data_IF_520958833999
#
_entry.id   IF_520958833999
#
_cell.length_a   1.000
_cell.length_b   1.000
_cell.length_c   1.000
_cell.angle_alpha   90.00
_cell.angle_beta   90.00
_cell.angle_gamma   90.00
#
_symmetry.space_group_name_H-M   'P 1'
#
loop_
_entity.id
_entity.type
_entity.pdbx_description
1 polymer ?
#
# COMPACT_ATOMS: atom_id res chain seq x y z
N UNK A 1 7.58 -1.61 11.83
CA UNK A 1 6.79 -0.72 11.97
C UNK A 1 6.88 -0.04 13.34
N UNK A 2 7.58 1.26 13.68
CA UNK A 2 7.78 2.31 14.73
C UNK A 2 7.09 1.89 15.81
N UNK A 3 5.71 2.02 15.51
CA UNK A 3 4.90 2.01 16.46
C UNK A 3 5.18 0.67 17.59
N UNK A 4 5.53 -0.22 17.01
CA UNK A 4 5.60 -1.99 17.49
C UNK A 4 7.02 -1.80 18.05
N UNK A 5 8.00 -1.07 18.19
CA UNK A 5 9.39 -1.13 18.27
C UNK A 5 9.97 -1.28 17.76
N UNK A 6 9.71 -1.39 16.15
CA UNK A 6 10.67 -2.25 14.96
C UNK A 6 9.95 -3.18 14.26
N UNK A 7 10.46 -4.68 14.35
CA UNK A 7 10.30 -5.60 13.67
C UNK A 7 9.23 -6.14 14.33
N UNK A 8 8.01 -6.24 13.45
CA UNK A 8 6.65 -7.53 13.59
C UNK A 8 6.53 -8.38 13.30
N UNK A 9 7.44 -8.53 11.90
CA UNK A 9 7.83 -10.00 11.25
C UNK A 9 9.08 -9.64 10.56
N UNK A 10 9.30 -11.17 10.46
CA UNK A 10 10.89 -11.39 9.87
C UNK A 10 10.72 -12.60 9.12
N UNK A 11 11.87 -12.07 7.70
CA UNK A 11 12.01 -13.08 6.79
C UNK A 11 13.60 -13.45 6.73
N UNK A 12 13.75 -14.81 7.21
CA UNK A 12 15.37 -15.00 7.92
C UNK A 12 15.62 -16.53 7.53
N UNK A 13 17.06 -16.55 7.51
CA UNK A 13 17.60 -18.23 6.82
C UNK A 13 16.69 -19.00 6.01
N UNK A 14 15.99 -19.80 6.07
CA UNK A 14 15.17 -20.77 5.41
C UNK A 14 13.32 -20.47 5.36
N UNK A 15 13.33 -19.46 6.64
CA UNK A 15 12.06 -18.57 6.31
C UNK A 15 11.74 -17.91 5.58
N UNK A 16 11.55 -18.09 4.52
CA UNK A 16 11.27 -17.26 2.97
C UNK A 16 10.10 -17.91 2.15
N UNK A 17 9.07 -17.01 1.79
CA UNK A 17 8.53 -17.18 0.52
C UNK A 17 8.55 -16.03 -0.15
N UNK A 18 8.38 -16.12 -1.40
CA UNK A 18 8.63 -14.86 -2.06
C UNK A 18 7.26 -13.76 -1.99
N UNK A 19 7.49 -12.62 -2.23
CA UNK A 19 6.57 -11.86 -1.82
C UNK A 19 5.86 -11.85 -0.85
N UNK A 20 5.99 -12.57 0.77
CA UNK A 20 5.71 -12.43 2.11
C UNK A 20 6.63 -11.47 2.99
N UNK A 21 6.44 -10.49 3.80
CA UNK A 21 6.83 -9.85 4.82
C UNK A 21 7.03 -10.50 5.89
N UNK A 22 7.55 -12.04 5.63
CA UNK A 22 7.94 -13.22 6.64
C UNK A 22 6.92 -13.40 7.48
N UNK A 23 7.53 -14.06 8.37
CA UNK A 23 6.57 -14.70 9.62
C UNK A 23 6.51 -13.84 10.91
N UNK A 24 5.14 -13.87 11.92
CA UNK A 24 5.26 -12.90 13.04
C UNK A 24 6.73 -13.68 14.02
N UNK A 25 7.30 -12.46 14.72
CA UNK A 25 8.57 -12.63 15.23
C UNK A 25 7.90 -13.20 16.64
N UNK A 26 9.10 -13.81 17.64
CA UNK A 26 8.68 -14.24 18.84
C UNK A 26 7.98 -13.28 20.04
N UNK A 27 6.88 -14.02 20.28
CA UNK A 27 5.70 -12.90 21.29
C UNK A 27 5.10 -12.21 20.63
N UNK A 28 4.86 -12.09 19.34
CA UNK A 28 3.88 -11.43 18.44
C UNK A 28 2.84 -12.17 17.96
N UNK A 29 1.95 -11.67 17.69
CA UNK A 29 0.48 -12.05 17.13
C UNK A 29 0.54 -11.15 15.66
N UNK A 30 0.47 -12.08 14.65
CA UNK A 30 -0.20 -11.11 13.56
C UNK A 30 -1.62 -11.52 12.95
N UNK A 31 -2.96 -11.06 13.08
CA UNK A 31 -3.97 -11.37 12.72
C UNK A 31 -4.35 -10.04 11.75
N UNK A 32 -5.15 -11.14 10.58
CA UNK A 32 -5.98 -10.61 9.83
C UNK A 32 -7.68 -10.27 10.43
N UNK A 33 -7.77 -8.62 10.36
CA UNK A 33 -9.22 -8.21 10.84
C UNK A 33 -10.14 -7.42 9.47
N UNK A 34 -11.08 -7.95 9.16
CA UNK A 34 -11.94 -6.80 8.85
C UNK A 34 -11.64 -5.17 9.16
N UNK A 35 -11.28 -4.31 8.09
CA UNK A 35 -11.30 -3.23 8.25
C UNK A 35 -11.77 -2.52 8.95
N UNK A 36 -11.03 -2.12 9.81
CA UNK A 36 -12.35 -0.97 10.90
C UNK A 36 -13.09 -1.49 11.87
N UNK A 37 -12.81 -2.99 11.79
CA UNK A 37 -14.03 -3.82 13.17
C UNK A 37 -12.89 -4.49 13.79
N UNK A 38 -13.56 -5.82 14.93
CA UNK A 38 -12.63 -6.70 15.68
C UNK A 38 -12.75 -7.80 14.79
N UNK A 39 -13.54 -8.03 13.65
CA UNK A 39 -13.77 -9.08 13.37
C UNK A 39 -12.36 -9.73 12.66
N UNK A 40 -11.80 -10.84 12.96
CA UNK A 40 -10.55 -11.75 12.87
C UNK A 40 -11.64 -12.55 11.42
N UNK A 41 -10.79 -12.31 10.32
CA UNK A 41 -11.01 -12.99 8.98
C UNK A 41 -10.06 -14.83 9.42
N UNK A 42 -10.73 -15.24 8.40
CA UNK A 42 -10.11 -16.99 8.14
C UNK A 42 -8.82 -16.39 7.23
N UNK A 43 -8.04 -17.30 7.38
CA UNK A 43 -6.79 -17.64 7.07
C UNK A 43 -6.69 -17.37 5.33
N UNK A 44 -6.15 -16.78 4.71
CA UNK A 44 -6.25 -16.28 3.38
C UNK A 44 -6.94 -15.01 2.90
N UNK A 45 -8.08 -14.83 3.33
CA UNK A 45 -8.98 -14.02 3.56
C UNK A 45 -8.30 -12.31 3.46
N UNK A 46 -8.20 -11.62 2.67
CA UNK A 46 -7.40 -9.81 2.39
C UNK A 46 -8.50 -9.47 3.73
N UNK A 47 -7.86 -8.58 4.73
CA UNK A 47 -8.09 -7.42 5.66
C UNK A 47 -7.09 -6.63 6.25
N UNK A 48 -6.93 -5.80 7.00
CA UNK A 48 -6.49 -5.06 7.89
C UNK A 48 -5.52 -5.83 8.61
N UNK A 49 -4.29 -5.88 8.36
CA UNK A 49 -2.87 -6.60 9.36
C UNK A 49 -2.95 -6.12 10.45
N UNK A 50 -3.51 -6.17 11.69
CA UNK A 50 -3.29 -5.98 13.15
C UNK A 50 -1.97 -6.58 14.01
N UNK A 51 -1.49 -6.50 14.67
CA UNK A 51 -0.24 -6.74 15.34
C UNK A 51 -0.57 -6.55 17.38
N UNK A 52 -0.74 -7.84 17.53
CA UNK A 52 -0.91 -8.01 18.71
C UNK A 52 0.78 -8.58 19.64
N UNK A 53 1.61 -7.50 20.71
CA UNK A 53 2.66 -7.52 20.87
C UNK A 53 3.14 -6.40 22.18
N UNK A 54 4.14 -7.07 23.40
CA UNK A 54 4.33 -6.54 24.29
C UNK A 54 5.26 -5.72 23.89
N UNK A 55 5.95 -5.33 23.05
CA UNK A 55 6.57 -3.99 22.60
C UNK A 55 5.54 -3.02 21.61
N UNK A 56 4.42 -3.05 21.88
CA UNK A 56 3.72 -1.99 21.42
C UNK A 56 4.03 -0.23 22.03
N UNK A 57 4.05 0.60 21.56
CA UNK A 57 3.96 2.17 21.64
C UNK A 57 3.22 2.29 23.22
N UNK A 58 3.43 3.05 23.89
CA UNK A 58 2.28 3.67 24.70
C UNK A 58 1.10 4.21 24.02
N UNK A 59 1.45 5.32 23.10
CA UNK A 59 0.94 6.54 22.51
C UNK A 59 1.87 7.35 21.69
N UNK A 60 1.22 7.96 21.08
CA UNK A 60 1.93 8.91 20.28
C UNK A 60 1.46 10.45 21.24
N UNK A 61 2.79 11.10 21.39
CA UNK A 61 2.73 12.38 22.31
C UNK A 61 1.79 13.34 22.02
N UNK A 62 1.24 13.52 23.02
CA UNK A 62 0.14 14.69 22.89
C UNK A 62 -0.91 14.56 21.87
N UNK A 63 -1.39 13.34 21.67
CA UNK A 63 -2.26 12.99 20.45
C UNK A 63 -2.89 11.62 20.83
N UNK A 64 -4.23 11.52 21.70
CA UNK A 64 -5.24 10.68 22.28
C UNK A 64 -5.79 10.18 20.90
N UNK A 65 -6.20 10.86 20.42
CA UNK A 65 -7.16 10.15 18.98
C UNK A 65 -6.34 9.65 18.02
N UNK A 66 -5.39 10.15 17.89
CA UNK A 66 -4.24 9.06 16.89
C UNK A 66 -3.78 7.68 17.77
N UNK A 67 -3.71 8.09 18.64
CA UNK A 67 -3.68 6.89 19.83
C UNK A 67 -4.51 5.73 19.55
N UNK A 68 -5.94 6.01 20.29
CA UNK A 68 -6.70 5.24 19.86
C UNK A 68 -7.40 5.05 18.59
N UNK A 69 -6.89 5.83 17.74
CA UNK A 69 -7.05 5.35 16.51
C UNK A 69 -6.58 3.74 15.76
N UNK A 70 -5.12 3.90 16.45
CA UNK A 70 -3.81 2.41 15.78
C UNK A 70 -3.96 1.77 16.92
N UNK A 71 -4.24 2.03 18.51
CA UNK A 71 -3.73 1.25 19.36
C UNK A 71 -5.23 1.06 19.76
N UNK A 72 -6.04 -0.31 19.74
CA UNK A 72 -7.16 -0.84 19.97
C UNK A 72 -7.39 -1.68 21.04
N UNK A 73 -8.36 -1.91 22.16
CA UNK A 73 -8.28 -3.09 23.07
C UNK A 73 -9.27 -3.53 22.83
N UNK A 74 -9.29 -5.02 21.69
CA UNK A 74 -10.40 -5.83 21.60
C UNK A 74 -11.30 -6.69 22.89
N UNK A 75 -12.37 -7.37 22.55
CA UNK A 75 -12.87 -7.75 22.89
C UNK A 75 -12.70 -9.20 23.86
N UNK A 76 -11.00 -9.59 23.31
CA UNK A 76 -10.46 -10.59 23.83
C UNK A 76 -9.21 -10.19 25.20
N UNK A 77 -9.63 -8.95 25.26
CA UNK A 77 -8.56 -7.95 25.80
C UNK A 77 -7.48 -7.80 26.03
N UNK A 78 -7.16 -8.00 24.11
CA UNK A 78 -5.41 -7.60 23.75
C UNK A 78 -5.68 -6.64 23.17
N UNK A 79 -4.62 -5.75 23.39
CA UNK A 79 -4.01 -4.70 23.00
C UNK A 79 -3.63 -4.81 20.89
N UNK A 80 -4.51 -4.61 20.06
CA UNK A 80 -4.04 -4.14 18.53
C UNK A 80 -3.79 -3.04 18.56
N UNK A 81 -2.40 -3.20 17.56
CA UNK A 81 -2.46 -2.25 16.56
C UNK A 81 -2.98 -2.52 15.67
N UNK A 82 -3.63 -1.68 14.94
CA UNK A 82 -4.18 -1.63 13.87
C UNK A 82 -3.36 -0.75 12.55
N UNK A 83 -2.92 -1.62 11.94
CA UNK A 83 -1.67 -0.83 10.97
C UNK A 83 -1.79 0.02 9.81
N UNK A 84 -3.28 0.15 9.27
CA UNK A 84 -3.74 0.48 8.38
C UNK A 84 -3.36 0.26 7.21
N UNK A 85 -2.34 -1.28 7.36
CA UNK A 85 -1.92 -1.60 6.19
C UNK A 85 -2.89 -3.00 5.89
N UNK A 86 -3.00 -3.25 4.39
CA UNK A 86 -4.16 -4.46 3.73
C UNK A 86 -2.90 -5.46 3.19
N UNK A 87 -3.29 -6.88 4.00
CA UNK A 87 -3.20 -7.89 3.17
C UNK A 87 -3.62 -9.35 3.80
N UNK A 88 -2.90 -10.21 3.89
CA UNK A 88 -3.34 -11.60 4.00
C UNK A 88 -1.97 -12.74 5.19
N UNK A 89 -2.48 -13.17 5.50
CA UNK A 89 -1.71 -14.31 6.45
C UNK A 89 -2.04 -15.99 5.07
N UNK A 90 -1.09 -16.68 5.12
CA UNK A 90 -1.24 -18.18 4.66
C UNK A 90 -1.30 -19.19 5.92
N UNK A 91 -1.27 -20.17 5.16
CA UNK A 91 -1.74 -21.30 6.31
C UNK A 91 -0.31 -21.97 7.24
N UNK A 92 0.74 -21.35 6.34
CA UNK A 92 2.09 -21.39 7.12
C UNK A 92 2.77 -20.28 8.07
N UNK A 93 2.05 -19.18 7.77
CA UNK A 93 1.78 -18.19 8.99
C UNK A 93 2.63 -17.13 8.25
N UNK A 94 3.18 -17.29 7.02
CA UNK A 94 3.37 -15.74 6.02
C UNK A 94 2.79 -14.90 5.49
N UNK A 95 2.87 -13.58 5.95
CA UNK A 95 1.90 -12.16 5.92
C UNK A 95 2.57 -11.99 4.77
N UNK A 96 1.42 -11.50 3.82
CA UNK A 96 1.38 -10.72 2.71
C UNK A 96 1.11 -9.57 2.75
N UNK A 97 1.96 -7.92 2.30
CA UNK A 97 1.37 -6.80 2.49
C UNK A 97 1.00 -6.78 0.93
N UNK A 98 -0.21 -5.93 0.79
CA UNK A 98 -0.80 -5.66 -0.31
C UNK A 98 -0.86 -4.15 -0.31
N UNK A 99 -1.31 -2.94 0.26
CA UNK A 99 -1.63 -2.15 0.50
C UNK A 99 -2.01 -1.24 1.87
N UNK A 100 -2.01 -0.10 1.59
CA UNK A 100 -2.11 1.16 2.50
C UNK A 100 -4.20 0.90 2.72
N UNK A 101 -4.72 1.15 3.63
CA UNK A 101 -6.17 1.68 3.69
C UNK A 101 -6.36 2.85 3.00
N UNK A 102 -5.64 3.79 3.71
CA UNK A 102 -5.73 5.43 3.31
C UNK A 102 -5.21 5.56 1.82
N UNK A 103 -4.14 4.74 0.76
CA UNK A 103 -4.27 4.93 -0.17
C UNK A 103 -5.06 4.26 -1.26
N UNK A 104 -5.69 3.51 -0.73
CA UNK A 104 -6.92 2.76 -1.35
C UNK A 104 -7.98 3.83 -2.35
N UNK A 105 -7.75 3.49 -3.57
CA UNK A 105 -8.48 4.31 -4.55
C UNK A 105 -9.96 4.14 -4.84
N UNK A 106 -11.18 4.29 -4.62
CA UNK A 106 -12.69 4.10 -4.99
C UNK A 106 -12.53 5.01 -5.97
N UNK A 107 -13.36 3.90 -6.64
CA UNK A 107 -14.43 3.89 -8.12
C UNK A 107 -15.63 4.09 -7.56
N UNK A 108 -16.07 5.28 -8.96
CA UNK A 108 -17.46 5.55 -8.79
C UNK A 108 -18.61 4.39 -8.61
N UNK A 109 -17.39 3.23 -9.63
CA UNK A 109 -18.82 1.77 -9.44
C UNK A 109 -18.40 0.69 -7.93
N UNK A 110 -17.80 1.74 -7.16
CA UNK A 110 -17.20 0.85 -5.76
C UNK A 110 -16.18 0.01 -5.89
N UNK A 111 -15.35 -0.10 -6.99
CA UNK A 111 -14.47 -0.70 -6.86
C UNK A 111 -13.12 -0.26 -6.43
N UNK A 112 -12.54 -1.34 -5.50
CA UNK A 112 -11.40 -0.89 -4.97
C UNK A 112 -10.18 -0.80 -5.47
N UNK A 113 -9.20 0.11 -5.80
CA UNK A 113 -8.05 -0.19 -6.84
C UNK A 113 -6.83 0.16 -5.56
N UNK A 114 -5.66 -0.61 -5.72
CA UNK A 114 -4.43 -0.86 -4.94
C UNK A 114 -3.93 -0.42 -5.62
N UNK A 115 -3.23 1.21 -5.31
CA UNK A 115 -1.83 1.50 -6.15
C UNK A 115 -0.63 0.67 -6.13
N UNK A 116 -0.44 -0.39 -4.88
CA UNK A 116 0.57 -0.75 -5.37
C UNK A 116 0.59 -1.94 -6.16
N UNK A 117 -0.73 -2.75 -6.82
CA UNK A 117 -1.03 -3.64 -8.03
C UNK A 117 -0.56 -3.10 -9.23
N UNK A 118 -0.19 -1.31 -9.45
CA UNK A 118 -0.46 -0.91 -10.66
C UNK A 118 1.40 -0.59 -10.50
N UNK A 119 2.11 0.06 -8.97
CA UNK A 119 3.03 0.30 -9.08
C UNK A 119 3.98 -0.95 -8.72
N UNK A 120 3.88 -2.12 -8.37
CA UNK A 120 4.03 -2.80 -8.81
C UNK A 120 4.63 -3.69 -10.66
N UNK A 121 3.78 -3.47 -11.53
CA UNK A 121 3.96 -4.08 -12.60
C UNK A 121 4.77 -3.02 -13.12
N UNK A 122 4.74 -1.42 -13.14
CA UNK A 122 5.14 -0.16 -13.70
C UNK A 122 6.52 -0.52 -13.02
N UNK A 123 7.06 -0.47 -12.16
CA UNK A 123 8.45 -0.73 -11.85
C UNK A 123 9.61 -2.06 -11.93
N UNK A 124 8.63 -2.70 -12.77
CA UNK A 124 9.39 -3.84 -13.30
C UNK A 124 9.99 -3.18 -15.06
N UNK A 125 9.90 -2.34 -15.01
CA UNK A 125 10.20 -1.69 -16.30
C UNK A 125 11.64 -1.25 -16.07
N UNK A 126 12.53 -1.94 -16.95
CA UNK A 126 14.29 -1.67 -17.14
C UNK A 126 14.27 0.77 -16.94
N UNK A 127 13.46 0.77 -17.48
CA UNK A 127 13.29 2.47 -17.63
C UNK A 127 12.93 3.51 -16.48
N UNK A 128 12.15 2.78 -15.55
CA UNK A 128 11.57 3.19 -14.05
C UNK A 128 12.24 3.39 -13.21
N UNK A 129 12.92 4.04 -12.98
CA UNK A 129 13.66 5.00 -11.71
C UNK A 129 12.72 4.63 -10.37
N UNK A 130 11.84 5.12 -10.40
CA UNK A 130 10.37 5.46 -9.64
C UNK A 130 9.06 5.34 -10.01
N UNK A 131 8.01 4.64 -9.27
CA UNK A 131 6.63 5.05 -9.69
C UNK A 131 6.05 5.08 -8.21
N UNK A 132 4.95 6.23 -8.04
CA UNK A 132 3.52 6.16 -7.50
C UNK A 132 2.13 6.74 -8.31
N UNK A 133 1.74 6.03 -7.50
CA UNK A 133 0.19 6.02 -8.12
C UNK A 133 -0.76 6.74 -7.13
N UNK A 134 -1.83 7.59 -7.30
CA UNK A 134 -2.05 8.25 -6.37
C UNK A 134 -3.74 8.35 -7.17
N UNK A 135 -4.68 8.70 -5.99
CA UNK A 135 -6.11 8.90 -6.97
C UNK A 135 -6.62 10.29 -7.55
N UNK A 136 -7.21 10.41 -8.59
CA UNK A 136 -7.07 11.58 -8.96
C UNK A 136 -8.58 11.54 -8.94
N UNK A 137 -9.43 12.74 -9.41
CA UNK A 137 -11.07 13.03 -8.96
C UNK A 137 -11.36 12.24 -10.29
N UNK A 138 -12.42 11.41 -10.32
CA UNK A 138 -13.11 10.99 -11.88
C UNK A 138 -13.90 12.37 -12.08
N UNK A 139 -13.75 12.84 -13.69
CA UNK A 139 -14.10 13.78 -14.35
C UNK A 139 -15.50 13.48 -14.74
N UNK A 140 -16.06 12.45 -14.96
CA UNK A 140 -17.03 11.50 -15.79
C UNK A 140 -18.03 11.32 -15.00
N UNK A 141 -18.06 11.63 -13.67
CA UNK A 141 -19.17 10.94 -12.07
C UNK A 141 -18.99 12.09 -10.94
N UNK A 142 -19.95 12.21 -10.18
CA UNK A 142 -20.00 13.25 -9.04
C UNK A 142 -18.95 12.92 -8.32
N UNK A 143 -18.82 11.04 -8.33
CA UNK A 143 -18.62 10.65 -7.04
C UNK A 143 -17.71 9.57 -7.77
N UNK A 144 -15.84 9.44 -7.05
CA UNK A 144 -15.15 7.96 -6.91
C UNK A 144 -14.04 9.03 -7.59
N UNK A 145 -12.91 8.25 -7.22
CA UNK A 145 -11.78 8.39 -7.94
C UNK A 145 -10.91 7.33 -8.99
N UNK A 146 -9.79 8.35 -9.70
CA UNK A 146 -9.26 6.90 -10.81
C UNK A 146 -7.58 7.32 -10.35
N UNK A 147 -7.23 6.07 -10.91
CA UNK A 147 -5.26 5.83 -10.48
C UNK A 147 -5.19 6.72 -11.11
N UNK A 148 -3.92 7.69 -11.02
CA UNK A 148 -3.08 8.17 -11.69
C UNK A 148 -1.58 7.92 -11.15
N UNK A 149 -1.06 7.72 -12.71
CA UNK A 149 0.70 7.60 -12.52
C UNK A 149 1.38 8.10 -12.63
N UNK A 150 2.29 8.75 -11.54
CA UNK A 150 3.50 9.61 -11.98
C UNK A 150 5.06 8.74 -11.70
N UNK A 151 5.50 8.91 -12.81
CA UNK A 151 7.18 7.77 -12.92
C UNK A 151 8.51 8.82 -12.76
N UNK A 152 9.07 8.53 -12.90
CA UNK A 152 10.56 8.81 -12.58
C UNK A 152 11.27 7.82 -13.82
N UNK A 153 11.83 8.25 -14.94
CA UNK A 153 12.31 7.73 -15.59
C UNK A 153 14.04 7.45 -15.57
N UNK A 154 14.63 6.33 -15.16
CA UNK A 154 16.26 6.53 -15.62
C UNK A 154 16.56 7.60 -16.61
N UNK A 155 17.73 8.71 -16.50
CA UNK A 155 17.90 9.64 -16.93
C UNK A 155 18.41 9.15 -18.67
N UNK A 156 19.29 7.89 -18.59
CA UNK A 156 19.47 7.16 -19.91
C UNK A 156 18.51 6.99 -20.95
N UNK A 157 16.99 6.87 -20.25
CA UNK A 157 15.99 6.56 -20.83
C UNK A 157 15.30 8.15 -21.45
N UNK A 158 15.51 9.39 -20.60
CA UNK A 158 14.75 10.61 -20.80
C UNK A 158 14.36 11.20 -22.07
N UNK A 159 15.12 10.76 -23.58
CA UNK A 159 14.91 11.09 -24.88
C UNK A 159 13.52 9.99 -25.18
N UNK A 160 13.33 8.77 -24.37
CA UNK A 160 12.62 7.77 -25.37
C UNK A 160 11.17 8.15 -24.66
N UNK A 161 10.55 8.99 -23.68
CA UNK A 161 9.22 9.62 -22.99
C UNK A 161 8.32 8.66 -23.46
N UNK A 162 7.82 9.21 -24.67
CA UNK A 162 6.41 8.79 -25.47
C UNK A 162 6.76 7.48 -25.76
N UNK A 163 7.90 6.60 -25.72
CA UNK A 163 7.48 5.00 -26.36
C UNK A 163 8.09 4.35 -24.80
N UNK A 164 8.32 4.66 -24.11
CA UNK A 164 8.16 3.76 -22.06
C UNK A 164 6.52 4.04 -21.50
N UNK A 165 6.34 5.35 -21.71
CA UNK A 165 5.07 5.68 -21.50
C UNK A 165 3.51 4.80 -22.15
N UNK A 166 3.90 3.80 -23.27
CA UNK A 166 3.45 3.46 -24.18
C UNK A 166 3.53 1.88 -23.92
N UNK A 167 4.86 1.96 -23.93
CA UNK A 167 4.89 0.42 -22.90
C UNK A 167 4.94 0.01 -21.82
N UNK A 168 4.66 1.02 -20.80
CA UNK A 168 4.29 0.82 -19.45
C UNK A 168 2.41 0.75 -19.70
N UNK A 169 1.69 1.07 -20.40
CA UNK A 169 0.12 1.17 -20.56
C UNK A 169 -0.04 -0.14 -21.29
N UNK A 170 1.05 -1.06 -21.68
CA UNK A 170 0.65 -2.22 -22.49
C UNK A 170 0.87 -3.24 -21.16
N UNK A 171 2.10 -2.99 -20.75
CA UNK A 171 2.35 -3.76 -19.23
C UNK A 171 1.01 -4.01 -18.72
N UNK A 172 0.36 -2.37 -18.21
CA UNK A 172 -0.85 -2.36 -17.40
C UNK A 172 -2.04 -3.33 -17.89
N UNK A 173 -2.29 -2.86 -19.15
CA UNK A 173 -3.46 -3.89 -19.81
C UNK A 173 -3.30 -5.09 -19.73
N UNK A 174 -2.03 -5.72 -20.21
CA UNK A 174 -1.96 -7.17 -20.46
C UNK A 174 -2.13 -7.65 -18.38
N UNK A 175 -1.43 -7.19 -17.76
CA UNK A 175 -0.92 -7.82 -16.42
C UNK A 175 -2.18 -7.27 -15.01
N UNK A 176 -2.88 -6.43 -15.72
CA UNK A 176 -4.04 -6.02 -14.23
C UNK A 176 -5.34 -6.53 -14.69
N UNK A 177 -6.77 -6.53 -14.42
CA UNK A 177 -7.67 -6.39 -14.40
C UNK A 177 -8.17 -4.82 -15.01
N UNK A 178 -9.04 -4.88 -16.02
CA UNK A 178 -9.70 -3.79 -16.70
C UNK A 178 -10.17 -2.50 -15.40
N UNK A 179 -10.46 -2.48 -14.65
CA UNK A 179 -10.98 -1.61 -13.25
C UNK A 179 -10.14 -1.20 -12.65
N UNK A 180 -8.94 -2.27 -12.40
CA UNK A 180 -7.66 -1.22 -12.01
C UNK A 180 -6.75 -0.81 -12.92
N UNK A 181 -6.85 -0.94 -14.18
CA UNK A 181 -6.36 0.00 -15.22
C UNK A 181 -6.04 1.20 -15.19
N UNK A 182 -5.23 2.41 -14.93
CA UNK A 182 -4.55 3.47 -15.51
C UNK A 182 -5.00 4.08 -16.58
N UNK A 183 -6.42 5.18 -16.98
CA UNK A 183 -6.16 5.61 -18.21
C UNK A 183 -5.22 6.30 -19.00
N UNK A 184 -5.29 6.00 -20.49
CA UNK A 184 -4.46 6.37 -20.89
C UNK A 184 -4.04 7.89 -21.03
N UNK A 185 -4.48 8.61 -20.67
CA UNK A 185 -4.07 10.42 -20.05
C UNK A 185 -3.89 10.68 -18.93
N UNK A 186 -3.67 9.22 -18.04
CA UNK A 186 -3.40 9.22 -16.54
C UNK A 186 -1.83 9.10 -15.95
N UNK A 187 -0.81 9.34 -16.59
CA UNK A 187 0.31 9.29 -16.33
C UNK A 187 0.81 10.72 -16.87
N UNK A 188 2.35 10.57 -15.53
CA UNK A 188 2.63 12.19 -15.80
C UNK A 188 4.27 11.45 -15.59
N UNK A 189 5.39 11.69 -16.38
CA UNK A 189 6.68 11.51 -15.78
C UNK A 189 7.14 13.14 -15.49
N UNK A 190 7.53 12.68 -14.34
CA UNK A 190 8.28 13.90 -13.16
C UNK A 190 9.64 14.03 -13.48
N UNK A 191 10.29 14.41 -13.13
CA UNK A 191 11.79 14.82 -12.70
C UNK A 191 12.43 14.22 -12.06
N UNK A 192 11.85 14.34 -10.44
CA UNK A 192 12.02 13.98 -9.31
C UNK A 192 10.85 13.34 -8.53
N UNK A 193 11.04 12.30 -7.68
CA UNK A 193 9.79 11.97 -6.51
C UNK A 193 9.45 13.11 -5.50
N UNK A 194 8.39 13.54 -5.26
CA UNK A 194 8.49 14.47 -4.02
C UNK A 194 8.64 13.45 -2.86
N UNK A 195 9.66 13.96 -2.00
CA UNK A 195 10.02 13.04 -0.60
C UNK A 195 9.36 13.79 0.41
N UNK A 196 8.72 12.48 1.58
CA UNK A 196 8.54 12.97 3.04
C UNK A 196 9.72 12.76 3.77
N UNK A 197 9.83 13.91 4.95
CA UNK A 197 11.50 14.01 5.58
C UNK A 197 11.87 12.32 5.90
N UNK A 198 10.91 11.57 5.97
CA UNK A 198 11.15 10.18 6.34
C UNK A 198 11.86 9.40 5.02
N UNK A 199 12.20 9.76 4.15
CA UNK A 199 12.33 9.16 2.65
C UNK A 199 11.54 8.05 1.74
N UNK A 200 10.33 8.82 2.26
CA UNK A 200 9.28 7.97 1.52
C UNK A 200 8.38 8.85 0.29
N UNK A 201 8.38 8.59 -0.60
CA UNK A 201 6.98 9.07 -1.99
C UNK A 201 5.87 10.11 -0.97
N UNK A 202 6.16 11.50 -1.05
CA UNK A 202 5.08 12.27 -0.82
C UNK A 202 4.01 12.11 -1.99
N UNK A 203 2.82 11.27 -1.28
CA UNK A 203 1.40 11.06 -2.39
C UNK A 203 0.63 12.13 -1.96
N UNK A 204 0.96 12.60 -0.99
CA UNK A 204 -0.38 14.01 -0.78
C UNK A 204 0.23 14.84 -1.89
N UNK A 205 0.79 14.83 -1.78
CA UNK A 205 1.59 16.18 -2.91
C UNK A 205 1.35 15.77 -4.45
N UNK A 206 1.00 14.66 -4.61
CA UNK A 206 1.14 13.73 -5.88
C UNK A 206 -0.42 14.04 -5.92
N UNK A 207 -1.30 13.78 -5.23
CA UNK A 207 -2.69 14.15 -4.90
C UNK A 207 -3.53 15.49 -5.59
N UNK A 208 -2.53 16.43 -4.64
CA UNK A 208 -3.06 17.46 -4.52
C UNK A 208 -2.60 18.12 -6.06
N UNK A 209 -1.38 17.49 -7.11
CA UNK A 209 -1.17 17.90 -8.42
C UNK A 209 -1.84 17.58 -8.93
N UNK A 210 -3.18 16.51 -9.04
CA UNK A 210 -4.15 16.15 -9.81
C UNK A 210 -5.75 15.78 -9.08
N UNK A 211 -5.50 16.60 -8.62
CA UNK A 211 -6.86 16.70 -7.58
C UNK A 211 -7.77 17.70 -7.75
#
# INVERSE_FOLDING_TARGET
MTEVSSAATIAAGNVTKPGSVGIPMVNTVVSIFEPGTETELPIGQRGEICICTPTAMKGYYNKPEETAYLLRRHADGQLWAHTGDIGSMDEDGFVYLDARIKRIIIRHDGFKVFPSMIENVISRHPAVQQCCVVGCADTDHTQGRLPFVFVVLDPAAAGKKRQILRELRQLCREELPEYVQPAASAYKVIPEMPMTPAGKADYRKLEEEVG
#
